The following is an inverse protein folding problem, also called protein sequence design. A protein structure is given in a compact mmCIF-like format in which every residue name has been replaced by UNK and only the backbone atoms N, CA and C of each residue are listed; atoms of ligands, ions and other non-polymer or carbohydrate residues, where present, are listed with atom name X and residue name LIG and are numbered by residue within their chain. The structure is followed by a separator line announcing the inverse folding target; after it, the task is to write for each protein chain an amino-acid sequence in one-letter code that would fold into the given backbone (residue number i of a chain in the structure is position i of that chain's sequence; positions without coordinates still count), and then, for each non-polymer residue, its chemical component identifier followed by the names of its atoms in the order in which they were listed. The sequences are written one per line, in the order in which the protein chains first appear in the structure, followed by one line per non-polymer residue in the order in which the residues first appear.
data_IF_428202034031
#
_entry.id   IF_428202034031
#
_cell.length_a   1.000
_cell.length_b   1.000
_cell.length_c   1.000
_cell.angle_alpha   90.00
_cell.angle_beta   90.00
_cell.angle_gamma   90.00
#
_symmetry.space_group_name_H-M   'P 1'
#
loop_
_entity.id
_entity.type
_entity.pdbx_description
1 polymer ?
#
# COMPACT_ATOMS: atom_id res chain seq x y z
N UNK A 1 2.01 4.18 -19.98
CA UNK A 1 0.81 4.11 -20.31
C UNK A 1 1.09 6.00 -21.27
N UNK A 2 1.76 6.43 -21.30
CA UNK A 2 1.99 8.11 -22.24
C UNK A 2 1.92 7.84 -23.25
N UNK A 3 2.80 7.08 -23.75
CA UNK A 3 3.51 6.59 -25.08
C UNK A 3 2.64 5.99 -25.71
N UNK A 4 2.16 4.74 -24.96
CA UNK A 4 1.04 3.73 -25.63
C UNK A 4 -0.29 4.69 -26.04
N UNK A 5 -0.68 5.79 -25.52
CA UNK A 5 -1.95 6.53 -25.43
C UNK A 5 -1.45 7.04 -26.73
N UNK A 6 -0.29 7.85 -26.99
CA UNK A 6 -0.20 8.29 -27.84
C UNK A 6 -0.36 7.70 -29.39
N UNK A 7 0.07 6.48 -29.19
CA UNK A 7 0.02 5.91 -30.60
C UNK A 7 -0.94 4.91 -30.71
N UNK A 8 -2.31 4.97 -30.16
CA UNK A 8 -3.35 4.55 -30.53
C UNK A 8 -3.58 2.66 -30.30
N UNK A 9 -1.93 2.35 -30.02
CA UNK A 9 -2.31 1.21 -29.29
C UNK A 9 -2.97 0.83 -27.78
N UNK A 10 -3.17 1.97 -27.15
CA UNK A 10 -3.92 1.63 -25.77
C UNK A 10 -4.50 0.82 -25.45
N UNK A 11 -3.93 -0.68 -24.50
CA UNK A 11 -4.67 -1.64 -24.24
C UNK A 11 -5.55 -1.17 -22.28
N UNK A 12 -6.53 -1.12 -22.34
CA UNK A 12 -7.67 -1.10 -21.48
C UNK A 12 -7.54 -1.59 -19.97
N UNK A 13 -6.41 -3.15 -20.28
CA UNK A 13 -6.07 -3.90 -19.43
C UNK A 13 -4.73 -3.23 -18.81
N UNK A 14 -4.17 -2.80 -19.27
CA UNK A 14 -2.86 -1.63 -18.85
C UNK A 14 -2.99 -0.80 -17.71
N UNK A 15 -4.65 -0.07 -17.42
CA UNK A 15 -5.05 0.45 -16.52
C UNK A 15 -4.87 -0.43 -15.53
N UNK A 16 -4.68 0.09 -13.96
CA UNK A 16 -4.83 -0.76 -13.01
C UNK A 16 -5.98 -1.61 -12.67
N UNK A 17 -6.05 -3.03 -12.76
CA UNK A 17 -7.27 -3.85 -12.26
C UNK A 17 -7.61 -3.39 -10.57
N UNK A 18 -8.74 -2.93 -10.73
CA UNK A 18 -9.34 -2.21 -9.16
C UNK A 18 -8.77 -2.17 -7.95
N UNK A 19 -8.27 -2.03 -7.12
CA UNK A 19 -8.23 -1.76 -5.88
C UNK A 19 -6.16 -2.17 -5.46
N UNK A 20 -5.45 -2.63 -6.35
CA UNK A 20 -3.98 -2.51 -6.28
C UNK A 20 -2.93 -1.46 -6.30
N UNK A 21 -3.09 -0.90 -5.86
CA UNK A 21 -1.88 0.58 -5.83
C UNK A 21 -0.88 0.11 -5.43
N UNK A 22 0.28 -0.25 -6.03
CA UNK A 22 1.26 -0.45 -5.87
C UNK A 22 2.16 0.59 -4.79
N UNK A 23 2.52 1.00 -3.80
CA UNK A 23 3.53 1.73 -3.16
C UNK A 23 4.60 1.26 -2.81
N UNK A 24 5.62 2.41 -2.54
CA UNK A 24 6.79 1.87 -1.73
C UNK A 24 6.61 2.59 -0.59
N UNK A 25 7.29 1.93 0.49
CA UNK A 25 7.26 3.28 1.65
C UNK A 25 8.76 2.87 2.36
N UNK A 26 9.00 4.27 2.97
CA UNK A 26 10.36 4.44 3.49
C UNK A 26 10.72 5.17 4.61
N UNK A 27 11.26 4.47 5.73
CA UNK A 27 11.52 5.37 6.78
C UNK A 27 12.79 5.66 7.30
N UNK A 28 12.94 6.71 7.74
CA UNK A 28 14.31 7.45 8.64
C UNK A 28 14.74 8.11 7.08
N UNK A 29 14.84 8.35 5.86
CA UNK A 29 15.18 8.13 5.04
C UNK A 29 14.30 8.94 4.34
N UNK A 30 14.95 10.39 3.24
CA UNK A 30 16.19 10.95 3.75
C UNK A 30 16.61 11.33 4.74
N UNK A 31 15.21 11.63 5.46
CA UNK A 31 15.71 12.08 6.72
C UNK A 31 14.84 11.38 7.96
N UNK A 32 15.72 11.61 8.67
CA UNK A 32 15.52 11.02 10.67
C UNK A 32 14.21 11.09 11.21
N UNK A 33 13.01 10.17 11.21
CA UNK A 33 11.94 10.50 11.86
C UNK A 33 10.96 11.16 10.96
N UNK A 34 11.02 10.93 9.51
CA UNK A 34 9.79 10.88 8.34
C UNK A 34 9.83 9.44 7.90
N UNK A 35 8.97 9.54 7.52
CA UNK A 35 7.85 8.59 6.45
C UNK A 35 7.70 9.13 4.86
N UNK A 36 8.20 7.98 3.74
CA UNK A 36 8.07 8.52 2.88
C UNK A 36 6.56 7.34 1.93
N UNK A 37 5.51 7.59 1.61
CA UNK A 37 4.78 6.65 0.54
C UNK A 37 5.01 7.26 -0.76
N UNK A 38 5.68 6.59 -1.56
CA UNK A 38 5.27 6.68 -3.01
C UNK A 38 4.08 5.80 -3.93
N UNK A 39 3.39 6.62 -4.26
CA UNK A 39 2.09 5.76 -5.02
C UNK A 39 2.06 6.66 -5.81
N UNK A 40 1.79 5.36 -7.25
CA UNK A 40 0.90 5.97 -8.86
C UNK A 40 -0.61 5.95 -8.83
N UNK A 41 -0.83 6.94 -8.61
CA UNK A 41 -2.37 7.02 -9.06
C UNK A 41 -3.18 7.12 -10.27
N UNK A 42 -3.88 6.66 -11.09
CA UNK A 42 -4.16 7.48 -12.52
C UNK A 42 -2.76 7.37 -13.51
N UNK A 43 -2.38 8.42 -13.94
CA UNK A 43 -1.32 9.09 -14.59
C UNK A 43 -0.24 10.04 -14.13
N UNK A 44 -0.43 10.19 -12.38
CA UNK A 44 0.06 11.09 -11.72
C UNK A 44 1.03 10.52 -10.48
N UNK A 45 2.56 10.68 -10.51
CA UNK A 45 2.92 10.01 -9.17
C UNK A 45 3.00 11.00 -8.40
N UNK A 46 2.58 10.18 -6.96
CA UNK A 46 2.82 10.76 -5.73
C UNK A 46 3.50 10.32 -4.43
N UNK A 47 3.91 11.83 -3.76
CA UNK A 47 4.65 11.65 -2.67
C UNK A 47 4.24 11.96 -1.49
N UNK A 48 3.84 11.20 -0.73
CA UNK A 48 3.15 11.49 0.73
C UNK A 48 4.40 11.50 1.80
N UNK A 49 4.67 12.26 2.68
CA UNK A 49 5.49 12.64 3.55
C UNK A 49 4.95 13.34 4.77
N UNK A 50 5.17 12.02 5.56
CA UNK A 50 4.58 12.08 7.17
C UNK A 50 5.72 11.76 8.33
N UNK A 51 5.50 12.25 9.68
CA UNK A 51 6.31 11.83 10.80
C UNK A 51 5.97 10.44 10.77
N UNK A 52 7.38 9.82 11.64
CA UNK A 52 7.03 8.13 11.76
C UNK A 52 6.22 8.53 12.97
N UNK A 53 5.03 7.48 13.20
CA UNK A 53 3.91 7.57 14.38
C UNK A 53 4.61 5.71 14.84
N UNK A 54 4.48 5.59 16.04
CA UNK A 54 4.40 4.48 16.80
C UNK A 54 3.19 4.45 17.41
N UNK A 55 2.56 3.44 16.38
CA UNK A 55 0.98 2.95 17.52
C UNK A 55 1.23 2.87 19.37
N UNK A 56 0.16 2.63 19.37
CA UNK A 56 0.14 2.60 20.81
C UNK A 56 -0.35 1.11 21.31
N UNK A 57 0.98 0.09 21.67
CA UNK A 57 0.73 -1.34 21.44
C UNK A 57 0.53 -1.58 22.89
N UNK A 58 -1.58 -2.41 23.00
CA UNK A 58 -1.49 -3.12 24.20
C UNK A 58 -0.69 -4.28 23.90
N UNK A 59 0.39 -4.63 24.92
CA UNK A 59 0.66 -6.00 25.41
C UNK A 59 -0.15 -7.14 26.03
N UNK A 60 -0.56 -8.51 25.19
CA UNK A 60 -1.78 -9.35 25.91
C UNK A 60 -0.70 -10.72 26.44
N UNK A 61 -0.42 -10.48 27.74
CA UNK A 61 0.19 -11.02 28.55
C UNK A 61 -0.17 -13.01 28.22
N UNK A 62 0.06 -13.92 28.07
CA UNK A 62 0.07 -15.46 28.47
C UNK A 62 -0.47 -16.11 26.77
N UNK A 63 0.04 -14.64 25.90
CA UNK A 63 -0.34 -15.31 24.61
C UNK A 63 0.99 -15.92 23.68
N UNK A 64 1.10 -16.93 23.25
CA UNK A 64 1.79 -17.59 23.06
C UNK A 64 1.73 -18.26 21.40
N UNK A 65 2.49 -17.97 20.36
CA UNK A 65 2.70 -19.06 19.21
C UNK A 65 3.99 -19.07 18.84
N UNK A 66 4.28 -20.03 17.63
CA UNK A 66 5.69 -19.98 17.01
C UNK A 66 5.45 -19.42 15.39
N UNK A 67 6.29 -18.56 15.34
CA UNK A 67 6.08 -18.44 13.97
C UNK A 67 7.54 -18.68 13.21
N UNK A 68 7.90 -18.89 11.92
CA UNK A 68 8.98 -19.27 11.41
C UNK A 68 9.85 -19.83 12.12
N UNK A 69 9.70 -20.68 13.69
CA UNK A 69 10.68 -21.18 14.27
C UNK A 69 11.07 -20.27 15.12
N UNK A 70 10.01 -18.88 15.48
CA UNK A 70 10.51 -17.98 16.63
C UNK A 70 9.40 -17.85 17.91
N UNK A 71 9.39 -17.85 18.67
CA UNK A 71 8.94 -17.08 19.94
C UNK A 71 8.06 -16.61 19.94
N UNK A 72 6.84 -16.04 19.85
CA UNK A 72 6.18 -14.47 19.61
C UNK A 72 4.72 -14.83 20.65
N UNK A 73 4.55 -13.24 21.24
CA UNK A 73 4.05 -12.84 22.03
C UNK A 73 2.92 -11.87 20.70
N UNK A 74 1.41 -11.69 21.64
CA UNK A 74 0.45 -11.04 20.98
C UNK A 74 0.66 -9.54 21.36
N UNK A 75 0.38 -8.64 20.54
CA UNK A 75 -0.24 -7.40 21.03
C UNK A 75 -1.36 -6.62 20.25
N UNK A 76 -2.01 -5.86 20.77
CA UNK A 76 -3.34 -5.30 20.26
C UNK A 76 -3.15 -3.86 20.35
N UNK A 77 -3.75 -3.11 19.26
CA UNK A 77 -3.58 -1.75 18.89
C UNK A 77 -5.29 -1.27 17.69
N UNK A 78 -5.45 0.16 18.36
CA UNK A 78 -6.39 0.89 17.30
C UNK A 78 -5.53 1.81 16.69
N UNK A 79 -4.98 1.59 15.29
CA UNK A 79 -4.04 2.20 14.44
C UNK A 79 -4.93 2.78 13.48
N UNK A 80 -4.79 3.96 12.65
CA UNK A 80 -5.10 4.28 11.76
C UNK A 80 -6.66 4.35 11.48
N UNK A 81 -7.28 4.23 12.29
CA UNK A 81 -8.43 3.83 12.17
C UNK A 81 -9.24 1.90 12.01
N UNK A 82 -8.27 1.37 12.35
CA UNK A 82 -8.31 0.07 12.33
C UNK A 82 -7.75 -0.68 13.63
N UNK A 83 -8.51 -1.73 14.28
CA UNK A 83 -8.23 -2.45 15.23
C UNK A 83 -7.18 -3.58 14.50
N UNK A 84 -5.65 -3.78 15.03
CA UNK A 84 -4.67 -4.27 14.62
C UNK A 84 -4.39 -5.16 15.75
N UNK A 85 -4.26 -6.75 15.08
CA UNK A 85 -3.80 -7.68 16.16
C UNK A 85 -2.05 -8.29 15.72
N UNK A 86 -1.28 -8.06 16.18
CA UNK A 86 0.54 -8.19 15.95
C UNK A 86 1.06 -9.38 16.72
N UNK A 87 2.04 -10.36 16.22
CA UNK A 87 2.71 -11.61 16.85
C UNK A 87 3.93 -10.79 16.74
N UNK A 88 4.96 -10.25 17.22
CA UNK A 88 6.61 -10.10 17.70
C UNK A 88 7.08 -10.99 18.40
N UNK A 89 8.76 -11.33 18.10
CA UNK A 89 9.57 -12.23 19.01
C UNK A 89 10.19 -11.33 19.24
N UNK A 90 10.60 -11.34 20.62
CA UNK A 90 11.56 -10.50 21.31
C UNK A 90 12.81 -10.84 21.14
N UNK A 91 13.07 -12.37 20.94
CA UNK A 91 14.59 -12.70 20.38
C UNK A 91 15.11 -12.35 19.20
N UNK A 92 14.19 -11.14 18.60
CA UNK A 92 14.65 -10.45 17.36
C UNK A 92 14.28 -8.88 17.94
N UNK A 93 15.29 -8.43 18.63
CA UNK A 93 15.31 -7.10 19.44
C UNK A 93 15.27 -5.89 18.60
N UNK A 94 14.27 -5.94 16.97
CA UNK A 94 14.30 -4.78 16.32
C UNK A 94 12.63 -4.72 16.20
N UNK A 95 12.34 -3.38 16.96
CA UNK A 95 10.90 -2.81 16.73
C UNK A 95 10.31 -2.33 15.54
N UNK A 96 10.39 -3.46 14.60
CA UNK A 96 10.02 -3.07 13.29
C UNK A 96 9.21 -3.99 12.57
N UNK A 97 8.33 -3.65 11.38
CA UNK A 97 7.33 -4.82 11.17
C UNK A 97 6.53 -3.87 10.02
N UNK A 98 5.70 -4.76 9.21
CA UNK A 98 5.33 -4.68 8.24
C UNK A 98 4.68 -2.92 8.02
N UNK A 99 4.71 -2.16 7.09
CA UNK A 99 4.18 -1.23 7.07
C UNK A 99 4.19 -0.10 8.19
N UNK A 100 3.37 0.31 8.49
CA UNK A 100 3.24 1.16 9.87
C UNK A 100 3.22 0.70 11.11
N UNK A 101 3.29 -0.61 11.28
CA UNK A 101 3.38 -1.36 12.52
C UNK A 101 4.57 -1.70 13.25
N UNK A 102 5.20 -0.81 14.02
CA UNK A 102 6.46 -0.75 14.73
C UNK A 102 6.22 -0.30 16.20
N UNK A 103 7.38 -0.72 16.50
CA UNK A 103 7.17 -0.11 18.24
C UNK A 103 7.48 -1.19 19.13
N UNK A 104 7.10 -2.30 18.71
CA UNK A 104 7.13 -3.36 19.73
C UNK A 104 8.37 -3.80 19.83
N UNK A 105 8.36 -4.22 21.37
CA UNK A 105 9.97 -5.04 21.63
C UNK A 105 10.49 -5.96 20.85
N UNK A 106 9.90 -6.66 20.05
CA UNK A 106 10.66 -7.34 18.71
C UNK A 106 10.48 -7.06 17.64
N UNK A 107 10.67 -7.72 16.67
CA UNK A 107 9.92 -7.97 15.33
C UNK A 107 8.48 -8.43 15.33
N UNK A 108 8.07 -7.77 14.71
CA UNK A 108 6.70 -8.52 14.23
C UNK A 108 6.77 -9.11 12.83
N UNK A 109 6.42 -10.12 13.38
CA UNK A 109 6.00 -11.45 12.13
C UNK A 109 5.27 -11.89 11.85
N UNK A 110 4.05 -11.27 12.22
CA UNK A 110 2.52 -11.30 11.54
C UNK A 110 1.79 -10.43 12.28
N UNK A 111 0.92 -9.65 11.39
CA UNK A 111 0.06 -8.61 11.44
C UNK A 111 -0.91 -8.93 10.67
N UNK A 112 -2.27 -8.60 11.41
CA UNK A 112 -3.68 -8.45 10.92
C UNK A 112 -4.91 -7.35 11.29
N UNK A 113 -5.97 -7.05 10.70
CA UNK A 113 -6.95 -5.97 11.49
C UNK A 113 -7.91 -7.47 11.40
N UNK A 114 -8.85 -6.34 12.72
CA UNK A 114 -9.39 -7.62 13.56
C UNK A 114 -10.49 -8.12 12.17
N UNK A 115 -10.66 -7.63 11.09
CA UNK A 115 -11.84 -7.90 10.01
C UNK A 115 -10.75 -9.12 8.77
N UNK A 116 -9.29 -9.30 9.11
CA UNK A 116 -8.62 -10.22 8.44
C UNK A 116 -8.77 -9.63 6.40
N UNK A 117 -9.21 -8.64 6.91
CA UNK A 117 -8.77 -7.67 5.49
C UNK A 117 -7.60 -7.28 4.80
N UNK A 118 -6.54 -7.19 5.82
CA UNK A 118 -5.06 -6.82 5.46
C UNK A 118 -4.62 -8.06 6.95
N UNK A 119 -3.47 -8.83 6.53
CA UNK A 119 -2.67 -9.77 6.89
C UNK A 119 -1.48 -10.16 6.61
N UNK A 120 -0.42 -9.52 7.18
CA UNK A 120 0.79 -9.83 6.90
C UNK A 120 1.63 -11.02 7.92
N UNK A 121 2.28 -12.08 7.19
CA UNK A 121 2.53 -13.07 7.79
C UNK A 121 4.20 -13.80 6.98
N UNK A 122 4.98 -13.73 7.45
CA UNK A 122 6.62 -13.74 7.63
C UNK A 122 6.55 -15.08 7.17
N UNK A 123 7.24 -15.49 6.15
CA UNK A 123 7.09 -17.07 5.29
C UNK A 123 8.83 -17.18 5.71
N UNK A 124 9.85 -16.15 5.64
CA UNK A 124 10.77 -16.76 6.00
C UNK A 124 11.67 -15.56 6.70
N UNK A 125 12.82 -15.51 7.12
CA UNK A 125 13.99 -14.68 7.30
C UNK A 125 15.61 -15.15 7.26
N UNK A 126 16.43 -14.36 6.65
CA UNK A 126 17.74 -14.72 6.38
C UNK A 126 18.26 -13.81 6.82
N UNK A 127 19.86 -13.63 6.72
CA UNK A 127 20.87 -12.78 7.67
C UNK A 127 21.57 -13.01 6.11
N UNK A 128 21.68 -11.59 5.15
CA UNK A 128 22.64 -11.14 3.91
C UNK A 128 24.23 -11.15 4.76
N UNK A 129 24.57 -11.87 3.15
CA UNK A 129 25.91 -12.18 3.43
C UNK A 129 26.69 -11.31 3.12
N UNK A 130 25.74 -10.33 1.90
CA UNK A 130 26.88 -8.65 1.52
C UNK A 130 25.50 -8.02 1.84
N UNK A 131 25.75 -6.18 1.52
CA UNK A 131 25.04 -5.17 1.67
C UNK A 131 24.39 -5.30 0.55
N UNK A 132 22.75 -5.44 0.52
CA UNK A 132 21.93 -5.36 -0.70
C UNK A 132 21.66 -3.44 -0.86
N UNK A 133 21.89 -2.69 -1.34
CA UNK A 133 21.53 -1.19 -1.66
C UNK A 133 19.68 -1.46 -1.93
N UNK A 134 19.16 -0.12 -0.73
CA UNK A 134 18.15 0.06 -0.86
C UNK A 134 17.49 1.17 -2.14
N UNK A 135 16.97 0.89 -2.99
CA UNK A 135 16.61 1.54 -3.83
C UNK A 135 15.73 3.26 -3.68
N UNK A 136 15.79 4.31 -3.75
CA UNK A 136 15.46 5.27 -3.48
C UNK A 136 15.07 6.09 -4.95
N UNK A 137 13.46 6.16 -5.42
CA UNK A 137 13.41 6.75 -6.63
C UNK A 137 13.53 8.24 -6.52
N UNK A 138 14.35 8.67 -7.69
CA UNK A 138 14.61 10.67 -7.36
C UNK A 138 13.75 10.72 -8.59
N UNK A 139 12.97 10.53 -9.16
CA UNK A 139 11.85 11.18 -10.17
C UNK A 139 10.66 12.37 -9.52
N UNK A 140 10.71 13.43 -9.71
CA UNK A 140 9.65 14.60 -9.17
C UNK A 140 8.08 13.81 -9.16
N UNK A 141 7.57 14.23 -8.21
CA UNK A 141 5.89 13.46 -7.66
C UNK A 141 6.30 14.55 -7.25
N UNK A 142 4.03 14.65 -6.71
CA UNK A 142 3.64 15.70 -6.68
C UNK A 142 3.29 15.18 -5.09
N UNK A 143 3.56 16.28 -4.50
CA UNK A 143 3.03 16.25 -2.83
C UNK A 143 2.17 16.12 -2.48
N UNK A 144 1.25 15.03 -1.67
CA UNK A 144 0.49 15.19 -1.28
C UNK A 144 -0.12 14.86 0.03
N UNK A 145 -1.05 15.38 1.00
CA UNK A 145 -1.59 14.23 2.07
C UNK A 145 -1.51 13.04 2.15
N UNK A 146 -1.55 12.58 2.38
CA UNK A 146 -2.40 11.28 3.04
C UNK A 146 -3.35 10.40 3.09
N UNK A 147 -4.39 11.61 3.38
CA UNK A 147 -5.57 12.59 3.53
C UNK A 147 -6.44 12.37 2.16
N UNK A 148 -6.09 12.98 1.75
CA UNK A 148 -6.04 14.01 0.18
C UNK A 148 -5.62 12.58 -0.71
N UNK A 149 -4.69 11.73 -0.44
CA UNK A 149 -4.71 11.01 -1.41
C UNK A 149 -5.44 9.43 -1.30
N UNK A 150 -5.83 9.17 -0.07
CA UNK A 150 -6.97 8.54 -0.03
C UNK A 150 -8.31 8.62 -0.46
N UNK A 151 -8.67 10.07 -0.29
CA UNK A 151 -10.36 10.66 -0.75
C UNK A 151 -10.06 10.43 -2.38
N UNK A 152 -8.79 10.96 -2.73
CA UNK A 152 -8.45 10.80 -4.13
C UNK A 152 -9.27 9.76 -5.03
N UNK A 153 -8.45 8.41 -4.13
CA UNK A 153 -8.47 7.03 -4.86
C UNK A 153 -9.82 6.67 -4.88
N UNK A 154 -10.70 6.67 -3.52
CA UNK A 154 -12.04 7.00 -3.14
C UNK A 154 -12.84 7.22 -4.17
N UNK A 155 -12.55 8.35 -5.04
CA UNK A 155 -13.13 8.96 -6.08
C UNK A 155 -12.87 8.80 -7.49
N UNK A 156 -11.89 7.97 -7.38
CA UNK A 156 -11.04 7.88 -8.79
C UNK A 156 -11.49 6.65 -9.53
N UNK A 157 -11.76 7.44 -11.16
CA UNK A 157 -12.83 6.74 -12.01
C UNK A 157 -11.80 6.45 -12.96
N UNK A 158 -12.16 5.76 -14.11
CA UNK A 158 -11.36 5.11 -15.48
C UNK A 158 -11.06 6.51 -15.86
N UNK A 159 -12.06 7.12 -16.18
CA UNK A 159 -12.74 8.16 -16.98
C UNK A 159 -12.07 9.55 -16.68
N UNK A 160 -11.69 9.87 -15.16
CA UNK A 160 -10.46 10.76 -15.01
C UNK A 160 -9.28 10.73 -15.92
N UNK A 161 -8.64 9.16 -15.75
CA UNK A 161 -7.66 8.98 -17.18
C UNK A 161 -7.35 9.20 -18.47
N UNK A 162 -8.85 8.65 -18.83
CA UNK A 162 -8.84 9.38 -20.16
C UNK A 162 -9.09 10.38 -20.70
N UNK A 163 -9.79 11.12 -19.59
CA UNK A 163 -9.92 12.98 -19.78
C UNK A 163 -8.42 13.73 -20.02
N UNK A 164 -7.90 13.33 -18.72
CA UNK A 164 -6.38 13.26 -18.62
C UNK A 164 -5.73 12.92 -19.79
N UNK A 165 -5.67 12.09 -20.40
CA UNK A 165 -4.77 11.66 -21.51
C UNK A 165 -5.42 12.04 -22.97
N UNK A 166 -6.76 12.75 -23.17
CA UNK A 166 -7.32 13.37 -23.72
C UNK A 166 -8.06 12.37 -25.28
N UNK A 167 -7.63 10.88 -24.58
CA UNK A 167 -8.01 9.88 -25.71
C UNK A 167 -9.51 10.14 -26.16
N UNK A 168 -9.81 10.38 -27.42
CA UNK A 168 -10.90 10.08 -28.41
C UNK A 168 -11.36 9.01 -28.86
N UNK A 169 -12.60 8.60 -29.41
CA UNK A 169 -13.20 7.75 -29.76
C UNK A 169 -12.61 5.80 -29.19
N UNK A 170 -12.73 5.83 -28.25
CA UNK A 170 -12.47 4.38 -27.51
C UNK A 170 -13.73 3.44 -28.02
N UNK A 171 -13.65 2.32 -28.54
CA UNK A 171 -14.10 0.93 -28.03
C UNK A 171 -13.01 -0.07 -27.40
N UNK A 172 -14.13 -0.19 -26.15
CA UNK A 172 -13.53 -0.93 -24.77
C UNK A 172 -14.68 -2.50 -24.96
N UNK A 173 -13.61 -3.45 -24.90
CA UNK A 173 -13.92 -4.86 -24.96
C UNK A 173 -13.83 -5.90 -23.91
N UNK A 174 -14.79 -6.41 -23.30
CA UNK A 174 -14.16 -8.14 -22.12
C UNK A 174 -13.44 -8.74 -22.77
N UNK A 175 -12.96 -9.48 -21.37
CA UNK A 175 -11.91 -10.41 -22.08
C UNK A 175 -12.65 -11.32 -23.44
N UNK A 176 -14.22 -11.42 -23.41
CA UNK A 176 -14.75 -11.80 -24.27
C UNK A 176 -14.85 -11.62 -25.64
N UNK A 177 -14.40 -10.54 -26.12
CA UNK A 177 -14.61 -9.38 -26.67
C UNK A 177 -15.77 -8.57 -26.89
N UNK A 178 -16.89 -9.00 -25.77
CA UNK A 178 -18.04 -8.21 -26.17
C UNK A 178 -17.88 -6.41 -25.79
N UNK A 179 -18.48 -5.70 -26.26
CA UNK A 179 -18.22 -4.29 -26.29
C UNK A 179 -19.06 -3.83 -24.80
N UNK A 180 -18.47 -3.30 -23.72
CA UNK A 180 -18.18 -2.98 -22.91
C UNK A 180 -19.27 -1.22 -22.68
N UNK A 181 -19.85 -1.02 -21.95
CA UNK A 181 -21.10 0.66 -21.75
C UNK A 181 -20.00 1.15 -21.62
N UNK A 182 -19.72 2.41 -22.13
CA UNK A 182 -18.08 3.19 -22.18
C UNK A 182 -18.99 4.41 -20.54
N UNK A 183 -20.00 4.64 -20.40
CA UNK A 183 -20.30 5.59 -19.69
C UNK A 183 -20.75 4.83 -18.37
N UNK A 184 -20.77 3.34 -18.36
CA UNK A 184 -20.48 2.60 -17.04
C UNK A 184 -19.31 2.71 -16.55
N UNK A 185 -18.31 2.15 -17.75
CA UNK A 185 -17.19 2.08 -17.36
C UNK A 185 -16.28 3.50 -17.08
N UNK A 186 -16.43 4.59 -17.60
CA UNK A 186 -16.29 5.97 -17.15
C UNK A 186 -16.97 6.27 -16.11
N UNK A 187 -17.62 5.63 -15.37
CA UNK A 187 -18.38 5.94 -14.27
C UNK A 187 -18.29 4.98 -12.87
N UNK A 188 -17.41 3.51 -13.62
CA UNK A 188 -17.12 2.75 -12.70
C UNK A 188 -16.49 3.27 -11.15
N UNK A 189 -16.92 3.36 -10.09
CA UNK A 189 -16.44 3.93 -8.92
C UNK A 189 -15.20 2.64 -8.69
N UNK A 190 -13.87 2.99 -8.19
CA UNK A 190 -13.04 2.00 -7.73
C UNK A 190 -13.97 1.37 -6.22
N UNK A 191 -13.68 -0.10 -6.27
CA UNK A 191 -13.91 -0.88 -4.86
C UNK A 191 -12.75 -0.89 -4.22
N UNK A 192 -12.63 -0.26 -3.20
CA UNK A 192 -11.40 0.77 -2.61
C UNK A 192 -11.81 0.15 -0.98
N UNK A 193 -10.79 -0.32 -0.21
CA UNK A 193 -11.20 -0.61 1.03
C UNK A 193 -9.48 -0.15 1.46
N UNK A 194 -9.47 0.76 1.97
CA UNK A 194 -7.86 1.73 2.25
C UNK A 194 -7.50 0.66 3.55
N UNK A 195 -6.06 0.74 3.60
CA UNK A 195 -5.36 0.42 4.83
C UNK A 195 -5.48 0.97 5.92
N UNK A 196 -5.54 2.58 5.68
CA UNK A 196 -5.78 3.50 7.09
C UNK A 196 -6.68 4.11 6.57
N UNK A 197 -7.89 4.40 7.51
CA UNK A 197 -9.05 4.80 7.25
C UNK A 197 -9.20 6.17 8.02
N UNK A 198 -8.04 6.60 8.56
CA UNK A 198 -8.32 7.91 9.46
C UNK A 198 -6.93 8.56 9.29
#
# INVERSE_FOLDING_TARGET
MNEKAKTGNFDFSDLPKGGRFPFSYYKNYPSTGKSIQLESVGTTDYKCTENVETPDWQLIPDSATTIIGYHCQLAKTNFKGRTWYAWYAEDVPLPEGPWKLIGLPGLTLKAYDENKEYSFTAIGMSTLTAPTPITFPKAKREEISQKDLREFKEKFTPGMVLETLNIKNIKIQDEKGNPIDMKKFMNKKNVFNPIELQ
#
